data_IF_711217682549
#
_entry.id   IF_711217682549
#
_cell.length_a   1.000
_cell.length_b   1.000
_cell.length_c   1.000
_cell.angle_alpha   90.00
_cell.angle_beta   90.00
_cell.angle_gamma   90.00
#
_symmetry.space_group_name_H-M   'P 1'
#
loop_
_entity.id
_entity.type
_entity.pdbx_description
1 polymer ?
#
# COMPACT_ATOMS: atom_id res chain seq x y z
N UNK A 1 -62.63 6.10 -22.05
CA UNK A 1 -61.90 6.57 -21.14
C UNK A 1 -61.95 6.56 -19.98
N UNK A 2 -61.34 5.81 -19.25
CA UNK A 2 -60.57 6.06 -18.64
C UNK A 2 -60.05 6.79 -17.39
N UNK A 3 -60.00 6.30 -16.13
CA UNK A 3 -58.88 6.08 -15.59
C UNK A 3 -59.39 5.16 -14.26
N UNK A 4 -58.65 4.24 -14.13
CA UNK A 4 -58.56 2.92 -12.82
C UNK A 4 -57.44 3.33 -11.87
N UNK A 5 -57.86 3.90 -10.62
CA UNK A 5 -57.03 3.96 -9.61
C UNK A 5 -56.23 3.15 -9.22
N UNK A 6 -55.00 3.08 -9.27
CA UNK A 6 -53.77 2.50 -7.91
C UNK A 6 -53.72 1.72 -7.69
N UNK A 7 -52.25 1.29 -7.87
CA UNK A 7 -51.56 0.08 -7.01
C UNK A 7 -49.97 -0.13 -7.87
N UNK A 8 -49.02 -0.05 -6.66
CA UNK A 8 -47.77 0.11 -7.32
C UNK A 8 -47.27 -0.92 -6.28
N UNK A 9 -46.87 -1.39 -6.73
CA UNK A 9 -46.39 -3.21 -6.28
C UNK A 9 -44.67 -3.18 -6.98
N UNK A 10 -43.50 -2.43 -6.86
CA UNK A 10 -42.61 -2.77 -6.77
C UNK A 10 -42.01 -3.72 -6.10
N UNK A 11 -41.29 -4.86 -6.68
CA UNK A 11 -40.62 -6.11 -5.98
C UNK A 11 -39.18 -5.38 -6.73
N UNK A 12 -38.91 -5.34 -4.85
CA UNK A 12 -37.45 -5.15 -4.47
C UNK A 12 -37.13 -6.61 -3.71
N UNK A 13 -36.67 -7.14 -4.46
CA UNK A 13 -35.59 -8.31 -3.82
C UNK A 13 -34.01 -7.59 -3.03
N UNK A 14 -33.94 -8.66 -1.94
CA UNK A 14 -32.46 -7.84 -1.01
C UNK A 14 -32.70 -6.95 0.31
N UNK A 15 -33.24 -7.59 0.91
CA UNK A 15 -32.83 -6.73 2.26
C UNK A 15 -33.30 -7.25 3.88
N UNK A 16 -33.57 -8.87 4.03
CA UNK A 16 -33.95 -8.94 5.29
C UNK A 16 -32.85 -9.33 6.21
N UNK A 17 -32.22 -7.90 6.98
CA UNK A 17 -30.91 -8.22 7.94
C UNK A 17 -31.31 -7.06 8.83
N UNK A 18 -32.51 -6.06 8.04
CA UNK A 18 -32.49 -4.52 8.89
C UNK A 18 -33.86 -5.37 10.05
N UNK A 19 -34.57 -5.93 9.88
CA UNK A 19 -35.63 -5.91 10.39
C UNK A 19 -35.56 -6.79 11.67
N UNK A 20 -34.43 -7.17 12.47
CA UNK A 20 -34.24 -8.03 13.47
C UNK A 20 -33.89 -7.00 15.01
N UNK A 21 -33.17 -6.45 14.05
CA UNK A 21 -32.37 -5.26 14.87
C UNK A 21 -33.12 -4.12 15.54
N UNK A 22 -34.20 -3.97 14.73
CA UNK A 22 -35.32 -2.79 14.89
C UNK A 22 -35.93 -3.08 16.42
N UNK A 23 -36.34 -4.86 16.66
CA UNK A 23 -36.99 -5.37 17.77
C UNK A 23 -36.21 -5.07 19.17
N UNK A 24 -35.15 -4.65 18.95
CA UNK A 24 -34.48 -5.03 20.37
C UNK A 24 -33.54 -3.20 20.94
N UNK A 25 -34.10 -2.44 20.65
CA UNK A 25 -33.43 -1.53 21.00
C UNK A 25 -32.52 -0.87 20.71
N UNK A 26 -31.60 -2.03 19.74
CA UNK A 26 -30.32 -1.69 19.76
C UNK A 26 -29.63 -0.72 19.05
N UNK A 27 -29.16 0.18 19.11
CA UNK A 27 -28.21 1.21 18.05
C UNK A 27 -27.53 0.80 17.65
N UNK A 28 -27.41 0.63 15.90
CA UNK A 28 -26.64 -0.15 15.19
C UNK A 28 -25.43 1.04 15.14
N UNK A 29 -24.32 0.94 15.10
CA UNK A 29 -23.16 1.66 14.32
C UNK A 29 -23.32 2.09 12.85
N UNK A 30 -23.66 3.22 12.66
CA UNK A 30 -24.15 3.48 11.17
C UNK A 30 -23.13 3.56 10.47
N UNK A 31 -22.04 3.01 10.48
CA UNK A 31 -20.97 2.42 9.98
C UNK A 31 -20.93 1.20 9.29
N UNK A 32 -21.90 0.67 9.95
CA UNK A 32 -22.28 -1.23 9.43
C UNK A 32 -21.46 -1.81 10.10
N UNK A 33 -20.19 -1.79 10.92
CA UNK A 33 -19.25 -2.53 11.48
C UNK A 33 -19.98 -3.26 12.98
N UNK A 34 -20.49 -4.25 12.93
CA UNK A 34 -21.43 -4.50 13.99
C UNK A 34 -20.08 -5.21 14.99
N UNK A 35 -18.84 -5.42 14.62
CA UNK A 35 -17.98 -6.60 15.23
C UNK A 35 -16.34 -5.19 15.57
N UNK A 36 -16.74 -4.15 15.32
CA UNK A 36 -15.57 -2.72 15.87
C UNK A 36 -14.77 -2.99 15.04
N UNK A 37 -14.72 -3.43 14.09
CA UNK A 37 -13.58 -3.72 13.20
C UNK A 37 -13.24 -2.70 12.07
N UNK A 38 -12.52 -1.61 12.22
CA UNK A 38 -12.18 -0.17 11.79
C UNK A 38 -11.50 -0.97 10.63
N UNK A 39 -12.18 -0.65 9.20
CA UNK A 39 -11.71 -0.87 7.94
C UNK A 39 -10.22 -0.31 7.90
N UNK A 40 -9.65 -0.77 7.10
CA UNK A 40 -8.32 -0.18 6.94
C UNK A 40 -7.99 0.61 6.29
N UNK A 41 -7.58 1.89 6.32
CA UNK A 41 -7.38 3.34 5.35
C UNK A 41 -6.14 2.31 3.95
N UNK A 42 -6.69 3.86 3.29
CA UNK A 42 -5.66 3.61 2.11
C UNK A 42 -3.94 3.97 2.48
N UNK A 43 -3.28 4.79 3.35
CA UNK A 43 -2.35 4.65 4.20
C UNK A 43 -1.77 3.69 4.63
N UNK A 44 -2.51 2.42 5.34
CA UNK A 44 -2.40 1.27 5.27
C UNK A 44 -2.23 0.34 4.11
N UNK A 45 -2.92 0.53 3.33
CA UNK A 45 -3.04 -0.45 2.08
C UNK A 45 -1.56 -0.24 1.48
N UNK A 46 -1.67 0.91 1.41
CA UNK A 46 -0.39 0.78 0.62
C UNK A 46 0.89 1.21 0.95
N UNK A 47 1.19 0.72 2.32
CA UNK A 47 2.04 0.16 3.26
C UNK A 47 2.28 -1.33 2.77
N UNK A 48 0.68 -2.14 2.95
CA UNK A 48 1.16 -3.77 2.93
C UNK A 48 1.78 -3.45 1.21
N UNK A 49 1.24 -3.10 0.04
CA UNK A 49 1.53 -3.25 -1.11
C UNK A 49 2.85 -2.70 -1.34
N UNK A 50 3.71 -2.14 -0.46
CA UNK A 50 4.88 -1.66 0.10
C UNK A 50 6.41 -2.52 0.22
N UNK A 51 5.27 -3.17 0.86
CA UNK A 51 5.91 -4.02 1.75
C UNK A 51 5.80 -5.51 0.77
N UNK A 52 5.40 -6.11 -0.06
CA UNK A 52 4.34 -6.70 -0.99
C UNK A 52 6.36 -6.55 -2.39
N UNK A 53 6.04 -5.38 -2.42
CA UNK A 53 7.29 -4.45 -3.45
C UNK A 53 8.68 -4.92 -3.06
N UNK A 54 8.49 -4.78 -1.75
CA UNK A 54 10.10 -4.70 -0.97
C UNK A 54 10.28 -6.29 -1.10
N UNK A 55 9.34 -7.21 -0.70
CA UNK A 55 10.09 -8.56 -0.50
C UNK A 55 9.71 -8.99 -2.35
N UNK A 56 9.23 -8.30 -3.37
CA UNK A 56 9.81 -8.69 -4.92
C UNK A 56 11.28 -8.73 -5.03
N UNK A 57 11.77 -7.41 -4.76
CA UNK A 57 13.02 -6.74 -5.04
C UNK A 57 13.55 -7.49 -4.61
N UNK A 58 13.70 -7.98 -3.16
CA UNK A 58 14.51 -8.97 -2.25
C UNK A 58 14.78 -10.31 -3.25
N UNK A 59 13.78 -10.93 -3.47
CA UNK A 59 13.81 -12.07 -4.13
C UNK A 59 14.15 -12.28 -5.47
N UNK A 60 14.29 -11.19 -6.18
CA UNK A 60 14.97 -10.72 -7.63
C UNK A 60 16.27 -10.60 -7.09
N UNK A 61 16.55 -9.68 -6.29
CA UNK A 61 18.37 -9.81 -5.98
C UNK A 61 18.86 -10.97 -5.49
N UNK A 62 18.40 -11.93 -5.04
CA UNK A 62 18.71 -12.89 -4.54
C UNK A 62 18.54 -13.88 -5.36
N UNK A 63 17.55 -14.38 -6.31
CA UNK A 63 17.96 -15.15 -7.31
C UNK A 63 18.71 -14.70 -8.62
N UNK A 64 19.42 -13.44 -8.50
CA UNK A 64 20.71 -13.16 -9.00
C UNK A 64 22.01 -13.59 -8.24
N UNK A 65 21.46 -13.51 -7.07
CA UNK A 65 22.78 -14.06 -6.30
C UNK A 65 23.33 -15.41 -7.05
N UNK A 66 21.71 -16.21 -6.12
CA UNK A 66 22.31 -17.98 -6.91
C UNK A 66 22.51 -18.25 -8.28
N UNK A 67 21.73 -17.13 -9.26
CA UNK A 67 22.42 -17.85 -10.51
C UNK A 67 23.98 -17.01 -10.68
N UNK A 68 24.63 -16.17 -10.16
CA UNK A 68 25.86 -15.51 -10.19
C UNK A 68 26.96 -16.62 -9.22
N UNK A 69 26.65 -17.25 -8.45
CA UNK A 69 27.19 -17.65 -7.63
C UNK A 69 26.96 -19.35 -7.25
N UNK A 70 25.34 -19.85 -7.57
CA UNK A 70 25.45 -21.26 -7.87
C UNK A 70 24.65 -21.70 -6.44
N UNK A 71 24.06 -22.41 -6.42
CA UNK A 71 22.86 -23.06 -5.32
C UNK A 71 23.82 -23.16 -4.29
N UNK A 72 24.68 -24.11 -3.95
CA UNK A 72 25.32 -24.23 -3.23
C UNK A 72 26.03 -23.04 -1.82
N UNK A 73 26.24 -21.99 -2.65
CA UNK A 73 26.27 -20.20 -2.16
C UNK A 73 24.92 -19.63 -1.48
N UNK A 74 23.89 -20.32 -2.37
CA UNK A 74 22.77 -19.55 -1.76
C UNK A 74 21.73 -20.57 -0.58
N UNK A 75 22.34 -21.38 -0.57
CA UNK A 75 21.89 -22.49 0.73
C UNK A 75 22.87 -22.53 2.07
N UNK A 76 23.90 -22.14 1.48
CA UNK A 76 25.21 -22.35 2.62
C UNK A 76 25.43 -20.87 3.33
N UNK A 77 26.10 -20.79 4.39
CA UNK A 77 25.92 -19.47 5.07
C UNK A 77 26.36 -18.33 4.59
N UNK A 78 26.99 -18.42 3.17
CA UNK A 78 27.00 -16.89 2.56
C UNK A 78 28.08 -15.97 3.45
N UNK A 79 29.03 -16.65 4.01
CA UNK A 79 30.17 -16.19 4.49
C UNK A 79 31.08 -15.47 3.55
N UNK A 80 31.22 -15.74 2.16
CA UNK A 80 31.35 -14.75 0.81
C UNK A 80 30.38 -14.08 0.25
N UNK A 81 30.68 -12.71 0.38
CA UNK A 81 29.55 -11.57 -0.67
C UNK A 81 29.54 -12.15 -1.76
N UNK A 82 28.03 -11.81 -2.23
CA UNK A 82 27.75 -12.37 -3.51
C UNK A 82 28.41 -11.02 -4.16
N UNK A 83 29.30 -11.50 -5.80
CA UNK A 83 29.94 -10.84 -6.18
C UNK A 83 28.79 -10.92 -7.71
N UNK A 84 27.48 -10.27 -7.62
CA UNK A 84 26.75 -10.33 -8.66
C UNK A 84 26.80 -8.82 -9.48
N UNK A 85 26.96 -8.64 -10.62
CA UNK A 85 27.15 -7.40 -11.16
C UNK A 85 25.53 -7.42 -11.94
N UNK A 86 26.00 -6.13 -12.72
CA UNK A 86 24.69 -5.80 -13.86
C UNK A 86 23.25 -5.61 -13.11
N UNK A 87 22.36 -6.33 -13.51
CA UNK A 87 20.61 -6.05 -13.17
C UNK A 87 20.93 -6.35 -11.29
N UNK A 88 21.13 -7.68 -11.25
CA UNK A 88 20.97 -8.59 -9.52
C UNK A 88 21.43 -7.18 -8.64
N UNK A 89 22.53 -6.71 -8.89
CA UNK A 89 23.44 -5.33 -8.26
C UNK A 89 22.84 -4.24 -8.30
N UNK A 90 21.77 -3.85 -9.48
CA UNK A 90 21.02 -2.98 -9.22
C UNK A 90 19.33 -3.33 -8.47
N UNK A 91 19.04 -4.62 -8.55
CA UNK A 91 18.02 -4.92 -7.68
C UNK A 91 18.23 -4.85 -6.44
N UNK A 92 19.24 -5.05 -6.01
CA UNK A 92 20.27 -4.81 -4.08
C UNK A 92 19.87 -3.90 -3.55
N UNK A 93 20.52 -2.62 -4.88
CA UNK A 93 20.76 -1.76 -4.41
C UNK A 93 18.54 -1.13 -4.52
N UNK A 94 17.87 -1.26 -5.20
CA UNK A 94 16.50 -0.62 -5.36
C UNK A 94 15.55 -1.69 -4.07
N UNK A 95 16.10 -2.73 -3.51
CA UNK A 95 15.71 -2.88 -2.58
C UNK A 95 15.63 -2.42 -1.42
N UNK A 96 17.15 -2.11 -1.05
CA UNK A 96 17.97 -0.93 0.16
C UNK A 96 17.31 0.17 0.36
N UNK A 97 16.82 0.81 -0.91
CA UNK A 97 16.41 2.36 -0.92
C UNK A 97 14.85 2.38 -0.74
N UNK A 98 13.97 0.83 -1.28
CA UNK A 98 13.22 0.76 -0.90
C UNK A 98 12.44 0.46 0.67
N UNK A 99 13.69 0.02 1.49
CA UNK A 99 13.51 -0.48 2.68
C UNK A 99 13.55 1.11 3.78
N UNK A 100 14.68 1.65 3.22
CA UNK A 100 14.45 3.45 3.90
C UNK A 100 12.89 3.89 3.67
N UNK A 101 12.81 4.09 2.40
CA UNK A 101 11.42 5.03 2.36
C UNK A 101 10.83 4.32 2.92
N UNK A 102 10.35 2.88 3.45
CA UNK A 102 8.96 1.85 3.84
C UNK A 102 9.21 2.32 5.17
N UNK A 103 10.50 2.30 5.56
CA UNK A 103 10.38 2.57 7.16
C UNK A 103 9.87 4.17 7.73
N UNK A 104 10.30 4.84 7.17
CA UNK A 104 9.77 6.27 7.39
C UNK A 104 8.26 6.17 6.88
N UNK A 105 7.83 6.03 5.53
CA UNK A 105 5.96 6.03 5.56
C UNK A 105 5.35 5.32 6.32
N UNK A 106 6.06 3.72 7.16
CA UNK A 106 5.42 3.17 8.15
C UNK A 106 5.53 4.01 9.53
N UNK A 107 6.23 4.50 9.81
CA UNK A 107 6.23 5.56 10.99
C UNK A 107 5.12 6.57 11.16
N UNK A 108 5.45 7.08 10.17
CA UNK A 108 3.78 7.96 9.93
C UNK A 108 2.39 7.54 9.63
N UNK A 109 2.64 6.57 8.69
CA UNK A 109 1.10 6.18 8.28
C UNK A 109 0.31 5.03 9.18
N UNK A 110 1.12 4.53 10.25
CA UNK A 110 0.82 3.55 10.88
C UNK A 110 0.14 4.12 11.96
N UNK A 111 0.90 5.58 12.54
CA UNK A 111 0.27 6.57 13.72
C UNK A 111 -1.03 7.25 12.94
N UNK A 112 -1.26 7.47 12.00
CA UNK A 112 -2.41 8.08 11.06
C UNK A 112 -3.17 7.27 10.90
N UNK A 113 -2.81 6.05 11.19
CA UNK A 113 -4.54 5.10 11.17
C UNK A 113 -4.87 4.82 12.26
N UNK A 114 -3.89 4.62 13.48
CA UNK A 114 -4.28 4.24 14.60
C UNK A 114 -4.65 5.56 15.64
N UNK A 115 -4.59 6.83 14.71
CA UNK A 115 -5.31 8.48 15.55
C UNK A 115 -6.64 8.32 14.39
N UNK A 116 -6.86 6.98 13.18
CA UNK A 116 -8.32 7.44 12.62
C UNK A 116 -8.21 8.63 11.67
N UNK A 117 -6.84 9.24 11.56
CA UNK A 117 -6.90 10.20 10.09
C UNK A 117 -6.48 9.65 8.72
N UNK A 118 -7.60 9.89 8.17
CA UNK A 118 -7.93 9.68 6.64
C UNK A 118 -8.39 10.32 6.31
N UNK A 119 -7.30 11.44 5.15
CA UNK A 119 -8.02 12.66 4.82
C UNK A 119 -7.89 12.40 3.35
N UNK A 120 -8.52 13.23 2.66
CA UNK A 120 -8.04 13.33 1.05
C UNK A 120 -6.51 13.73 0.58
N UNK A 121 -5.80 14.48 1.88
CA UNK A 121 -5.01 14.60 1.58
C UNK A 121 -3.83 13.61 2.16
N UNK A 122 -4.10 12.92 3.10
CA UNK A 122 -3.49 11.41 3.27
C UNK A 122 -3.33 10.65 2.59
N UNK A 123 -4.55 10.45 1.84
CA UNK A 123 -5.28 9.71 0.89
C UNK A 123 -4.22 9.74 -0.78
N UNK A 124 -3.79 10.68 -0.66
CA UNK A 124 -3.24 11.20 -1.79
C UNK A 124 -1.85 11.26 -2.04
N UNK A 125 -1.60 11.53 -0.51
CA UNK A 125 -0.07 11.21 -0.01
C UNK A 125 0.18 9.33 -0.37
N UNK A 126 -0.60 8.85 0.44
CA UNK A 126 -0.51 7.49 0.03
C UNK A 126 -0.63 6.66 -1.21
N UNK A 127 -1.15 7.52 -2.01
CA UNK A 127 -1.50 6.57 -3.52
C UNK A 127 0.23 7.39 -4.67
N UNK A 128 0.46 9.19 -4.48
CA UNK A 128 1.71 9.15 -4.76
C UNK A 128 3.37 8.06 -4.37
N UNK A 129 2.89 8.40 -2.83
CA UNK A 129 3.94 6.92 -2.58
C UNK A 129 4.28 5.63 -2.92
N UNK A 130 3.31 4.94 -3.05
CA UNK A 130 2.90 3.83 -3.85
C UNK A 130 3.43 3.51 -5.36
N UNK A 131 2.97 4.76 -6.43
CA UNK A 131 3.46 4.98 -7.42
C UNK A 131 4.53 4.80 -7.80
N UNK A 132 5.04 6.46 -7.15
CA UNK A 132 6.87 6.19 -6.80
C UNK A 132 7.41 5.47 -6.69
N UNK A 133 7.03 4.14 -5.77
CA UNK A 133 7.60 3.04 -5.04
C UNK A 133 7.92 2.46 -6.33
N UNK A 134 6.72 2.27 -7.22
CA UNK A 134 6.73 1.01 -8.58
C UNK A 134 7.22 1.16 -9.59
N UNK A 135 7.47 2.73 -9.80
CA UNK A 135 7.82 3.40 -10.75
C UNK A 135 9.19 3.12 -11.10
N UNK A 136 9.80 3.63 -9.48
CA UNK A 136 11.50 3.46 -9.23
C UNK A 136 11.88 2.41 -9.28
N UNK A 137 11.28 1.32 -8.68
CA UNK A 137 11.24 -0.22 -8.59
C UNK A 137 11.97 -0.51 -10.29
N UNK A 138 10.99 -0.39 -11.10
CA UNK A 138 10.53 -0.95 -12.55
C UNK A 138 11.66 0.02 -13.04
N UNK A 139 12.27 1.22 -13.51
CA UNK A 139 13.36 1.75 -13.96
C UNK A 139 14.29 1.49 -13.11
N UNK A 140 14.61 0.87 -12.01
CA UNK A 140 15.95 0.81 -11.30
C UNK A 140 16.53 -0.49 -11.93
N UNK A 141 15.89 -1.79 -12.00
CA UNK A 141 16.07 -2.83 -12.23
C UNK A 141 16.32 -2.68 -13.32
N UNK A 142 15.45 -2.20 -14.62
CA UNK A 142 15.72 -2.12 -15.76
C UNK A 142 16.94 -1.64 -16.20
N UNK A 143 17.48 -0.84 -15.52
CA UNK A 143 18.79 -0.01 -15.87
C UNK A 143 18.66 1.15 -16.81
N UNK A 144 17.47 1.77 -16.49
CA UNK A 144 16.58 3.11 -17.00
C UNK A 144 18.20 4.23 -16.81
N UNK A 145 18.87 4.49 -16.84
CA UNK A 145 19.97 5.69 -16.51
C UNK A 145 19.53 6.89 -17.15
N UNK A 146 18.10 7.40 -17.78
CA UNK A 146 17.80 8.43 -17.98
C UNK A 146 17.32 9.60 -17.10
N UNK A 147 18.30 10.71 -17.57
CA UNK A 147 17.63 12.08 -16.82
C UNK A 147 16.92 11.77 -15.57
N UNK A 148 17.79 11.85 -14.05
CA UNK A 148 17.00 12.43 -13.07
C UNK A 148 16.24 11.94 -12.64
N UNK A 149 14.99 10.41 -13.35
CA UNK A 149 14.40 9.53 -13.01
C UNK A 149 14.15 9.14 -11.89
N UNK A 150 15.39 8.44 -11.40
CA UNK A 150 15.71 8.40 -10.40
C UNK A 150 15.79 9.04 -8.71
N UNK A 151 15.79 10.51 -9.06
CA UNK A 151 15.45 11.39 -8.14
C UNK A 151 14.11 11.96 -8.01
N UNK A 152 14.05 12.05 -9.33
CA UNK A 152 12.21 12.57 -9.47
C UNK A 152 11.15 11.60 -8.52
N UNK A 153 11.75 10.11 -8.56
CA UNK A 153 10.86 9.13 -7.82
C UNK A 153 11.22 9.13 -6.36
N UNK A 154 12.38 9.70 -6.25
CA UNK A 154 13.06 9.41 -4.85
C UNK A 154 12.17 10.58 -4.18
N UNK A 155 11.77 12.19 -4.88
CA UNK A 155 10.92 13.04 -4.40
C UNK A 155 9.69 12.55 -4.69
N UNK A 156 9.10 11.86 -5.29
CA UNK A 156 7.85 11.70 -5.29
C UNK A 156 7.39 10.44 -4.22
N UNK A 157 8.53 9.54 -3.95
CA UNK A 157 8.49 9.26 -2.48
C UNK A 157 8.54 9.92 -0.97
N UNK A 158 9.13 11.28 -1.20
CA UNK A 158 9.42 11.80 -0.23
C UNK A 158 7.46 12.85 0.07
N UNK A 159 7.07 13.39 -0.51
CA UNK A 159 6.49 14.24 -0.82
C UNK A 159 5.32 13.05 -0.61
N UNK A 160 4.98 11.96 -0.85
CA UNK A 160 3.79 11.13 0.00
C UNK A 160 4.00 10.77 1.16
N UNK A 161 4.97 10.62 1.85
CA UNK A 161 5.07 10.68 3.28
C UNK A 161 4.93 12.31 3.89
N UNK A 162 5.25 13.29 3.57
CA UNK A 162 5.36 14.16 3.93
C UNK A 162 3.84 15.08 3.86
N UNK A 163 3.14 14.65 3.36
CA UNK A 163 1.47 14.95 2.75
C UNK A 163 0.46 13.98 3.75
N UNK A 164 1.08 12.93 4.19
CA UNK A 164 0.53 12.32 5.19
C UNK A 164 0.77 13.30 6.55
N UNK A 165 2.42 13.12 6.47
CA UNK A 165 2.59 13.80 7.81
C UNK A 165 1.81 15.37 8.57
N UNK A 166 1.41 16.14 7.07
CA UNK A 166 0.83 17.21 7.11
C UNK A 166 -0.65 17.24 8.18
N UNK A 167 -1.03 16.04 7.12
CA UNK A 167 -2.22 15.25 7.36
C UNK A 167 -2.54 15.06 8.56
N UNK A 168 -1.81 14.67 9.51
CA UNK A 168 -1.41 14.01 10.18
C UNK A 168 -1.27 15.04 11.99
N UNK A 169 -0.55 16.00 11.63
CA UNK A 169 -0.34 17.23 12.06
C UNK A 169 -1.70 18.59 12.04
N UNK A 170 -2.49 18.07 11.34
CA UNK A 170 -3.48 19.20 10.73
C UNK A 170 -4.80 17.79 11.87
N UNK A 171 -4.87 17.01 11.87
CA UNK A 171 -6.15 16.41 12.38
C UNK A 171 -5.75 15.52 13.90
N UNK A 172 -5.11 15.82 14.32
CA UNK A 172 -4.67 15.44 15.72
C UNK A 172 -4.54 17.04 16.81
#
# INVERSE_FOLDING_TARGET
MIRVSGGGGGSAHGGSSGWAAARIGLKLPSDGNLLGRKPMTMELWSLVWGGVLLFILIALSANANVSAMGMGWGIGNRDQAATTTGWGARARRAYLNHLENLLIYAAIAIPAHLAGVSTELSILGAQIFIIARILHAIVYVAGVTMLGVRTICWFGGAVGYTLIFIALMQNT
#
